data_IF_986506246972
#
_entry.id   IF_986506246972
#
_cell.length_a   1.000
_cell.length_b   1.000
_cell.length_c   1.000
_cell.angle_alpha   90.00
_cell.angle_beta   90.00
_cell.angle_gamma   90.00
#
_symmetry.space_group_name_H-M   'P 1'
#
loop_
_entity.id
_entity.type
_entity.pdbx_description
1 polymer ?
#
# COMPACT_ATOMS: atom_id res chain seq x y z
N UNK A 1 16.40 5.19 0.69
CA UNK A 1 16.04 6.34 1.25
C UNK A 1 17.28 6.62 2.52
N UNK A 2 18.09 7.37 2.88
CA UNK A 2 18.68 7.48 4.13
C UNK A 2 17.55 8.38 5.29
N UNK A 3 17.73 7.41 6.02
CA UNK A 3 16.61 7.61 7.44
C UNK A 3 17.34 9.08 8.29
N UNK A 4 18.89 9.20 7.82
CA UNK A 4 19.33 10.51 9.00
C UNK A 4 19.06 10.93 8.14
N UNK A 5 18.87 11.75 6.92
CA UNK A 5 18.70 12.89 6.29
C UNK A 5 17.57 13.25 6.80
N UNK A 6 16.58 12.03 6.56
CA UNK A 6 15.09 12.50 6.49
C UNK A 6 13.98 12.86 7.83
N UNK A 7 14.73 11.85 8.93
CA UNK A 7 13.96 12.08 10.19
C UNK A 7 13.73 13.25 11.16
N UNK A 8 13.87 14.77 10.55
CA UNK A 8 13.57 15.45 11.15
C UNK A 8 12.46 16.23 10.53
N UNK A 9 11.93 15.97 9.38
CA UNK A 9 10.90 16.11 8.62
C UNK A 9 10.01 15.03 8.39
N UNK A 10 10.16 13.67 8.41
CA UNK A 10 9.57 12.64 8.24
C UNK A 10 8.53 12.50 9.12
N UNK A 11 7.21 12.39 8.80
CA UNK A 11 5.82 12.35 9.44
C UNK A 11 5.94 11.15 10.72
N UNK A 12 5.85 11.57 11.53
CA UNK A 12 5.46 10.97 12.71
C UNK A 12 7.07 9.93 13.01
N UNK A 13 8.11 10.60 12.84
CA UNK A 13 9.36 9.91 12.92
C UNK A 13 9.66 9.46 14.39
N UNK A 14 9.45 10.42 15.39
CA UNK A 14 9.29 9.76 16.77
C UNK A 14 8.89 7.88 16.86
N UNK A 15 7.84 7.86 16.02
CA UNK A 15 7.05 6.41 15.86
C UNK A 15 8.11 5.18 15.16
N UNK A 16 9.01 5.52 14.72
CA UNK A 16 9.55 4.88 13.91
C UNK A 16 10.96 3.81 14.20
N UNK A 17 10.85 2.97 14.25
CA UNK A 17 11.46 1.64 14.19
C UNK A 17 12.29 0.81 13.34
N UNK A 18 13.42 -0.01 13.14
CA UNK A 18 13.91 -0.87 12.05
C UNK A 18 14.31 -1.86 12.93
N UNK A 19 13.18 -3.10 11.89
CA UNK A 19 13.19 -4.41 12.46
C UNK A 19 14.17 -5.11 11.52
N UNK A 20 14.68 -6.64 11.38
CA UNK A 20 15.36 -6.93 10.40
C UNK A 20 14.48 -8.78 11.03
N UNK A 21 13.65 -8.41 9.53
CA UNK A 21 12.97 -10.00 9.53
C UNK A 21 12.68 -10.48 8.25
N UNK A 22 12.58 -11.56 7.89
CA UNK A 22 11.92 -12.33 6.17
C UNK A 22 13.06 -11.61 5.57
N UNK A 23 14.19 -11.63 5.86
CA UNK A 23 15.74 -10.84 5.14
C UNK A 23 15.46 -9.57 4.44
N UNK A 24 14.32 -8.76 5.16
CA UNK A 24 14.26 -7.46 5.27
C UNK A 24 14.52 -6.43 6.18
N UNK A 25 15.28 -5.35 6.14
CA UNK A 25 15.64 -4.34 7.05
C UNK A 25 14.53 -3.45 7.23
N UNK A 26 13.24 -3.92 7.59
CA UNK A 26 12.03 -2.86 7.90
C UNK A 26 11.72 -1.70 8.27
N UNK A 27 11.16 -0.49 8.11
CA UNK A 27 10.89 0.39 8.79
C UNK A 27 9.41 0.70 9.09
N UNK A 28 9.16 0.87 10.43
CA UNK A 28 7.86 0.30 10.97
C UNK A 28 8.04 1.53 12.01
N UNK A 29 6.24 2.27 11.90
CA UNK A 29 5.86 2.90 12.96
C UNK A 29 4.70 1.96 13.60
N UNK A 30 5.14 2.98 14.89
CA UNK A 30 3.71 1.89 15.66
C UNK A 30 3.09 3.41 16.78
N UNK A 31 1.72 3.25 17.20
CA UNK A 31 1.08 4.09 17.47
C UNK A 31 -0.24 3.59 18.13
N UNK A 32 -0.51 4.01 19.38
CA UNK A 32 -1.55 3.11 20.07
C UNK A 32 -1.52 1.81 21.05
N UNK A 33 -2.11 1.80 22.02
CA UNK A 33 -1.84 0.78 22.77
C UNK A 33 -3.44 -0.43 23.17
N UNK A 34 -4.60 -0.42 22.63
CA UNK A 34 -5.32 -0.43 22.84
C UNK A 34 -6.53 -0.82 21.67
N UNK A 35 -7.72 -1.92 21.89
CA UNK A 35 -7.80 -2.15 20.72
C UNK A 35 -8.01 -3.34 19.55
N UNK A 36 -8.29 -3.49 18.53
CA UNK A 36 -7.94 -4.51 17.43
C UNK A 36 -6.59 -4.02 17.11
N UNK A 37 -5.12 -4.53 17.15
CA UNK A 37 -4.56 -4.83 16.08
C UNK A 37 -4.50 -4.60 14.40
N UNK A 38 -4.31 -3.38 13.90
CA UNK A 38 -4.26 -3.05 12.20
C UNK A 38 -2.97 -2.92 12.06
N UNK A 39 -2.87 -3.28 10.90
CA UNK A 39 -1.26 -3.22 9.99
C UNK A 39 -2.00 -2.65 8.53
N UNK A 40 -1.18 -1.15 8.44
CA UNK A 40 -1.55 -0.71 7.41
C UNK A 40 -0.59 -0.77 6.43
N UNK A 41 -0.96 -0.99 5.09
CA UNK A 41 0.10 -1.54 4.03
C UNK A 41 -0.24 -0.27 2.84
N UNK A 42 0.66 0.00 2.53
CA UNK A 42 0.77 0.92 1.06
C UNK A 42 0.57 0.54 -0.05
N UNK A 43 0.17 1.15 -1.12
CA UNK A 43 0.34 0.54 -2.64
C UNK A 43 1.99 0.66 -3.16
N UNK A 44 2.20 0.32 -4.38
CA UNK A 44 3.74 0.87 -5.51
C UNK A 44 3.74 2.17 -5.28
N UNK A 45 5.14 2.56 -4.94
CA UNK A 45 5.45 4.15 -5.09
C UNK A 45 5.26 5.10 -3.76
N UNK A 46 4.09 4.15 -2.95
CA UNK A 46 4.29 4.79 -2.06
C UNK A 46 5.34 5.12 -0.94
N UNK A 47 4.73 4.91 0.39
CA UNK A 47 5.60 4.37 1.89
C UNK A 47 4.66 4.98 2.66
N UNK A 48 4.86 4.48 3.94
CA UNK A 48 4.13 4.74 5.43
C UNK A 48 3.23 5.79 5.50
N UNK A 49 4.37 7.02 5.07
CA UNK A 49 3.52 8.79 4.59
C UNK A 49 2.54 8.71 4.36
N UNK A 50 1.96 7.73 3.57
CA UNK A 50 0.70 7.98 2.96
C UNK A 50 -0.77 7.64 4.21
N UNK A 51 0.01 7.29 5.63
CA UNK A 51 -0.81 7.43 6.27
C UNK A 51 -0.60 8.44 7.47
N UNK A 52 0.13 8.97 7.10
CA UNK A 52 0.51 9.93 7.90
C UNK A 52 -1.03 10.91 8.73
N UNK A 53 -1.63 11.40 8.24
CA UNK A 53 -3.03 12.27 8.28
C UNK A 53 -3.98 10.82 9.17
N UNK A 54 -3.85 9.61 9.00
CA UNK A 54 -4.76 8.57 9.81
C UNK A 54 -3.89 8.17 11.03
N UNK A 55 -2.49 8.00 10.87
CA UNK A 55 -1.99 6.94 12.42
C UNK A 55 -2.28 7.37 13.67
N UNK A 56 -2.45 8.72 13.78
CA UNK A 56 -2.30 9.26 15.17
C UNK A 56 -3.79 9.21 15.74
N UNK A 57 -5.06 9.50 14.47
CA UNK A 57 -6.43 9.28 15.01
C UNK A 57 -7.08 7.88 14.93
N UNK A 58 -6.67 7.20 13.97
CA UNK A 58 -6.77 5.38 14.46
C UNK A 58 -6.00 5.15 15.48
N UNK A 59 -5.20 5.08 15.91
CA UNK A 59 -4.63 5.23 17.26
C UNK A 59 -5.08 5.33 18.18
N UNK A 60 -5.88 6.17 18.47
CA UNK A 60 -7.26 6.45 19.61
C UNK A 60 -8.06 5.30 19.66
N UNK A 61 -8.12 4.59 18.86
CA UNK A 61 -9.15 3.49 19.01
C UNK A 61 -8.65 2.25 18.54
N UNK A 62 -7.13 1.50 17.82
CA UNK A 62 -6.64 0.80 17.56
C UNK A 62 -5.47 0.88 18.10
N UNK A 63 -4.30 -0.32 18.26
CA UNK A 63 -3.20 -0.33 17.86
C UNK A 63 -2.36 -0.58 16.76
N UNK A 64 -2.30 0.35 16.03
CA UNK A 64 -1.75 0.45 14.75
C UNK A 64 -0.44 0.45 14.17
N UNK A 65 0.01 -0.68 13.35
CA UNK A 65 1.76 -0.88 12.60
C UNK A 65 1.02 -0.07 11.27
N UNK A 66 2.23 0.22 10.93
CA UNK A 66 2.88 1.10 9.42
C UNK A 66 3.88 0.39 9.09
N UNK A 67 3.95 0.21 8.19
CA UNK A 67 5.26 -0.37 7.70
C UNK A 67 5.60 -0.12 6.33
N UNK A 68 6.93 0.08 5.87
CA UNK A 68 7.34 0.74 4.62
C UNK A 68 7.21 -0.90 3.47
N UNK A 69 7.19 -1.04 2.39
CA UNK A 69 7.06 -2.63 1.78
C UNK A 69 8.50 -2.62 1.53
N UNK A 70 8.87 -3.77 1.16
CA UNK A 70 10.28 -3.67 0.69
C UNK A 70 10.61 -3.07 -0.42
N UNK A 71 12.12 -2.60 -0.51
CA UNK A 71 12.20 -1.09 -1.68
C UNK A 71 11.87 -0.19 -1.40
N UNK A 72 10.59 0.02 -0.52
CA UNK A 72 9.64 1.40 -0.47
C UNK A 72 10.56 2.48 0.71
N UNK A 73 10.32 3.54 0.61
CA UNK A 73 10.22 4.19 1.71
C UNK A 73 12.01 4.25 2.55
N UNK A 74 12.18 3.60 3.77
CA UNK A 74 13.59 3.53 4.14
C UNK A 74 13.83 1.81 4.37
N UNK A 75 12.65 1.09 4.18
CA UNK A 75 12.94 -0.71 4.15
C UNK A 75 13.85 -0.83 3.08
N UNK A 76 14.69 -2.13 3.60
CA UNK A 76 15.81 -2.04 2.55
C UNK A 76 15.39 -3.29 1.33
N UNK A 77 15.38 -3.31 0.02
CA UNK A 77 15.05 -4.32 -0.89
C UNK A 77 15.13 -5.67 -0.40
N UNK A 78 13.96 -6.54 -1.06
CA UNK A 78 14.06 -7.76 -0.51
C UNK A 78 14.76 -8.61 -1.90
N UNK A 79 15.89 -9.97 -1.69
CA UNK A 79 16.25 -10.16 -2.95
C UNK A 79 14.83 -11.37 -3.80
N UNK A 80 15.99 -11.93 -4.42
CA UNK A 80 15.37 -12.74 -5.26
C UNK A 80 13.84 -12.97 -5.69
N UNK A 81 13.05 -13.76 -5.24
CA UNK A 81 11.12 -13.47 -5.22
C UNK A 81 10.64 -12.57 -4.52
N UNK A 82 11.67 -12.36 -3.54
CA UNK A 82 10.43 -11.06 -2.40
C UNK A 82 10.37 -10.11 -2.63
N UNK A 83 10.43 -9.77 -3.69
CA UNK A 83 9.81 -8.56 -4.50
C UNK A 83 8.25 -8.70 -5.32
N UNK A 84 8.14 -9.78 -5.23
CA UNK A 84 6.97 -10.68 -5.89
C UNK A 84 5.80 -9.98 -4.77
N UNK A 85 4.83 -10.37 -5.41
CA UNK A 85 3.51 -10.50 -4.45
C UNK A 85 2.84 -11.38 -3.26
N UNK A 86 3.58 -12.82 -3.43
CA UNK A 86 3.72 -13.80 -2.60
C UNK A 86 5.03 -13.61 -1.91
N UNK A 87 6.40 -13.28 -2.48
CA UNK A 87 7.67 -13.04 -1.43
C UNK A 87 7.62 -11.31 -0.66
N UNK A 88 6.41 -10.62 -0.58
CA UNK A 88 6.26 -9.37 0.03
C UNK A 88 4.94 -9.76 0.99
N UNK A 89 4.38 -10.84 0.65
CA UNK A 89 3.13 -11.11 1.61
C UNK A 89 4.07 -12.26 2.81
N UNK A 90 4.96 -13.29 2.23
CA UNK A 90 5.41 -13.76 3.09
C UNK A 90 6.73 -13.15 4.33
N UNK A 91 7.42 -12.11 3.26
CA UNK A 91 8.51 -11.45 4.40
C UNK A 91 7.78 -10.34 5.31
N UNK A 92 6.23 -9.61 5.12
CA UNK A 92 5.62 -9.00 5.96
C UNK A 92 5.05 -10.18 7.04
N UNK A 93 4.68 -11.35 6.77
CA UNK A 93 4.32 -12.20 7.64
C UNK A 93 5.55 -12.10 8.61
N UNK A 94 6.74 -12.63 7.96
CA UNK A 94 7.96 -13.05 9.23
C UNK A 94 8.13 -11.54 9.62
N UNK A 95 8.03 -10.64 9.43
CA UNK A 95 7.86 -9.02 10.48
C UNK A 95 6.56 -9.27 11.64
N UNK A 96 5.65 -9.50 11.17
CA UNK A 96 4.71 -9.39 11.92
C UNK A 96 4.57 -10.49 13.19
N UNK A 97 5.18 -12.11 12.73
CA UNK A 97 5.93 -12.88 13.56
C UNK A 97 6.87 -12.49 14.12
N UNK A 98 7.85 -11.63 14.08
CA UNK A 98 8.85 -11.33 14.67
C UNK A 98 9.01 -10.36 15.71
N UNK A 99 7.43 -9.42 15.69
CA UNK A 99 7.08 -8.52 16.34
C UNK A 99 5.77 -8.80 17.70
N UNK A 100 5.78 -10.20 17.27
CA UNK A 100 4.47 -10.79 18.29
C UNK A 100 3.56 -10.25 17.94
N UNK A 101 2.99 -9.99 16.76
CA UNK A 101 1.64 -8.96 16.48
C UNK A 101 0.66 -9.81 15.26
N UNK A 102 -0.36 -10.82 16.00
CA UNK A 102 -1.63 -11.39 15.68
C UNK A 102 -2.11 -10.08 14.93
N UNK A 103 -2.22 -9.88 13.57
CA UNK A 103 -3.36 -8.65 13.01
C UNK A 103 -4.24 -9.17 12.99
N UNK A 104 -5.35 -8.01 13.43
CA UNK A 104 -6.49 -8.30 13.50
C UNK A 104 -7.52 -7.81 12.18
N UNK A 105 -7.12 -6.66 11.68
CA UNK A 105 -7.43 -6.04 10.84
C UNK A 105 -6.14 -5.71 10.11
N UNK A 106 -7.11 -5.45 8.48
CA UNK A 106 -5.74 -5.18 7.42
C UNK A 106 -6.35 -3.85 6.99
N UNK A 107 -5.94 -3.13 6.37
CA UNK A 107 -6.64 -1.57 6.52
C UNK A 107 -4.79 -1.41 5.00
N UNK A 108 -5.75 -1.53 3.67
CA UNK A 108 -4.52 -1.71 2.71
C UNK A 108 -5.16 -0.93 1.73
N UNK A 109 -3.97 -0.37 0.96
CA UNK A 109 -4.46 0.90 -0.47
C UNK A 109 -3.46 0.32 -1.67
N UNK A 110 -4.46 -0.28 -2.31
CA UNK A 110 -3.75 0.31 -3.75
C UNK A 110 -3.36 -1.57 -3.93
N UNK A 111 -1.57 -2.18 -4.22
CA UNK A 111 -0.95 -2.99 -4.71
C UNK A 111 -1.20 -4.02 -3.13
N UNK A 112 -0.73 -2.68 -1.96
CA UNK A 112 -1.19 -3.34 -0.73
C UNK A 112 -2.47 -4.14 0.11
N UNK A 113 -3.13 -3.78 -0.81
CA UNK A 113 -4.56 -5.06 -1.03
C UNK A 113 -4.54 -5.99 -1.62
N UNK A 114 -3.41 -6.45 -2.36
CA UNK A 114 -3.06 -7.67 -3.02
C UNK A 114 -1.95 -8.42 -2.48
N UNK A 115 -1.13 -7.82 -1.51
CA UNK A 115 -0.44 -7.94 -0.46
C UNK A 115 -0.88 -8.75 0.57
N UNK A 116 -2.06 -8.11 1.57
CA UNK A 116 -2.62 -8.32 2.20
C UNK A 116 -3.49 -9.31 1.89
N UNK A 117 -4.57 -9.28 0.93
CA UNK A 117 -5.38 -10.85 0.30
C UNK A 117 -4.26 -12.21 0.15
N UNK A 118 -3.02 -12.05 -0.22
CA UNK A 118 -2.43 -12.92 -0.32
C UNK A 118 -1.52 -13.55 0.88
N UNK A 119 -1.26 -12.40 2.19
CA UNK A 119 -1.02 -13.02 3.11
C UNK A 119 -1.94 -13.64 4.21
N UNK A 120 -3.07 -13.64 4.04
CA UNK A 120 -4.29 -13.65 5.06
C UNK A 120 -4.12 -15.35 3.83
N UNK A 121 -4.44 -15.43 3.04
CA UNK A 121 -4.89 -16.87 1.97
C UNK A 121 -3.18 -17.92 2.27
N UNK A 122 -2.52 -17.22 1.99
CA UNK A 122 -1.06 -18.35 1.85
C UNK A 122 -0.54 -18.17 3.09
N UNK A 123 -0.85 -17.88 4.48
CA UNK A 123 -0.91 -18.09 6.04
C UNK A 123 -1.57 -18.67 6.17
N UNK A 124 -3.11 -18.70 6.07
CA UNK A 124 -4.05 -19.21 6.30
C UNK A 124 -4.94 -18.03 7.45
N UNK A 125 -4.42 -16.68 7.70
CA UNK A 125 -4.97 -16.23 8.73
C UNK A 125 -6.28 -15.74 8.69
N UNK A 126 -6.90 -15.32 9.79
CA UNK A 126 -8.54 -15.10 10.01
C UNK A 126 -8.88 -13.98 10.32
N UNK A 127 -8.49 -12.46 9.82
CA UNK A 127 -8.47 -11.50 10.35
C UNK A 127 -10.09 -11.14 10.98
N UNK A 128 -10.46 -10.17 11.49
CA UNK A 128 -11.64 -10.00 11.70
C UNK A 128 -12.14 -9.23 10.30
N UNK A 129 -11.15 -8.28 9.76
CA UNK A 129 -12.06 -7.44 8.26
C UNK A 129 -10.48 -7.57 7.65
N UNK A 130 -10.66 -7.06 6.26
CA UNK A 130 -10.02 -6.56 5.09
C UNK A 130 -10.57 -5.46 4.67
N UNK A 131 -9.55 -4.29 4.75
CA UNK A 131 -10.34 -3.20 4.44
C UNK A 131 -9.42 -2.88 3.12
N UNK A 132 -9.76 -2.46 2.30
CA UNK A 132 -9.09 -2.69 0.70
C UNK A 132 -9.25 -0.67 0.37
N UNK A 133 -8.35 -0.19 0.48
CA UNK A 133 -8.92 1.28 -0.12
C UNK A 133 -8.22 1.69 -1.65
N UNK A 134 -8.89 1.59 -2.53
CA UNK A 134 -9.05 1.68 -4.18
C UNK A 134 -7.72 0.68 -4.35
N UNK A 135 -8.28 -0.82 -4.12
CA UNK A 135 -7.56 -2.27 -4.61
C UNK A 135 -7.47 -2.28 -5.50
N UNK A 136 -6.30 -2.38 -5.72
CA UNK A 136 -5.65 -3.11 -6.85
C UNK A 136 -5.74 -4.48 -7.03
N UNK A 137 -6.51 -5.66 -6.90
CA UNK A 137 -6.76 -7.05 -7.20
C UNK A 137 -6.75 -7.73 -8.26
N UNK A 138 -7.25 -6.94 -9.43
CA UNK A 138 -7.52 -7.50 -10.64
C UNK A 138 -6.67 -7.25 -11.79
N UNK A 139 -6.53 -8.00 -12.76
CA UNK A 139 -5.31 -7.14 -13.84
C UNK A 139 -6.26 -6.20 -14.37
N UNK A 140 -5.47 -5.04 -14.85
CA UNK A 140 -5.92 -3.81 -15.86
C UNK A 140 -6.61 -3.90 -16.42
N UNK A 141 -7.58 -3.94 -17.53
CA UNK A 141 -8.15 -3.89 -18.40
C UNK A 141 -7.41 -3.52 -19.79
N UNK A 142 -7.74 -4.32 -20.84
CA UNK A 142 -7.06 -3.88 -22.58
C UNK A 142 -5.36 -3.62 -22.45
N UNK A 143 -5.18 -3.10 -23.15
CA UNK A 143 -4.04 -2.97 -23.55
C UNK A 143 -2.78 -2.85 -22.34
N UNK A 144 -3.14 -1.75 -21.46
CA UNK A 144 -2.57 -1.32 -20.47
C UNK A 144 -1.94 -2.76 -19.31
N UNK A 145 -2.89 -3.25 -19.04
CA UNK A 145 -2.79 -4.95 -18.56
C UNK A 145 -1.61 -5.81 -19.04
N UNK A 146 -1.95 -5.50 -20.67
CA UNK A 146 -1.29 -6.50 -21.48
C UNK A 146 0.57 -5.96 -21.79
N UNK A 147 0.64 -4.75 -21.69
CA UNK A 147 1.84 -4.13 -22.18
C UNK A 147 2.80 -3.99 -21.04
N UNK A 148 1.96 -3.44 -19.50
CA UNK A 148 2.52 -2.63 -18.69
C UNK A 148 3.86 -3.73 -17.73
N UNK A 149 3.67 -5.31 -17.90
CA UNK A 149 4.46 -5.89 -16.95
C UNK A 149 5.50 -6.42 -17.91
N UNK A 150 5.74 -6.21 -19.29
CA UNK A 150 6.86 -6.59 -19.70
C UNK A 150 8.02 -5.07 -20.06
N UNK A 151 7.06 -4.13 -20.54
CA UNK A 151 7.89 -2.97 -19.72
C UNK A 151 8.66 -2.44 -18.60
N UNK A 152 7.71 -2.76 -17.55
CA UNK A 152 7.90 -3.11 -16.57
C UNK A 152 9.40 -4.08 -15.72
N UNK A 153 9.61 -5.37 -16.03
CA UNK A 153 10.78 -6.08 -16.41
C UNK A 153 11.69 -5.72 -17.32
N UNK A 154 11.40 -4.85 -18.09
CA UNK A 154 12.60 -4.40 -19.51
C UNK A 154 13.24 -3.06 -18.50
N UNK A 155 12.61 -2.16 -17.63
CA UNK A 155 12.95 -0.75 -17.27
C UNK A 155 13.52 -1.59 -15.82
N UNK A 156 13.31 -2.39 -15.30
CA UNK A 156 13.75 -2.96 -13.86
C UNK A 156 15.02 -3.95 -14.33
N UNK A 157 15.43 -4.39 -15.52
CA UNK A 157 16.27 -4.81 -15.67
C UNK A 157 17.77 -4.10 -15.54
N UNK A 158 17.15 -2.54 -16.49
CA UNK A 158 18.32 -1.76 -16.71
C UNK A 158 18.90 -1.02 -15.82
N UNK A 159 20.53 -1.28 -15.33
CA UNK A 159 20.68 -0.47 -14.27
C UNK A 159 20.82 1.11 -14.02
N UNK A 160 20.60 1.70 -14.95
CA UNK A 160 20.81 2.98 -14.86
C UNK A 160 19.31 3.38 -15.13
N UNK A 161 18.54 2.72 -15.17
CA UNK A 161 16.88 3.56 -15.22
C UNK A 161 16.52 3.78 -14.03
N UNK A 162 17.08 3.29 -12.95
CA UNK A 162 16.04 4.21 -11.83
C UNK A 162 16.77 4.94 -11.49
N UNK A 163 18.29 5.82 -11.30
CA UNK A 163 18.90 6.61 -11.69
C UNK A 163 18.19 7.86 -12.90
N UNK A 164 18.07 7.49 -13.85
CA UNK A 164 17.92 8.50 -14.58
C UNK A 164 16.35 8.94 -14.37
N UNK A 165 15.36 7.95 -14.18
CA UNK A 165 13.75 8.09 -13.33
C UNK A 165 13.89 9.05 -12.56
N UNK A 166 14.52 8.70 -11.33
CA UNK A 166 14.76 9.62 -10.08
C UNK A 166 15.27 11.16 -10.28
N UNK A 167 16.22 11.07 -11.32
CA UNK A 167 16.75 12.63 -12.13
C UNK A 167 15.85 12.84 -12.86
N UNK A 168 14.72 12.31 -13.65
CA UNK A 168 13.76 12.96 -14.44
C UNK A 168 12.69 13.27 -13.29
N UNK A 169 12.41 12.74 -12.58
CA UNK A 169 11.18 12.72 -11.41
C UNK A 169 11.16 13.78 -10.41
N UNK A 170 12.56 14.54 -10.51
CA UNK A 170 12.95 15.69 -9.50
C UNK A 170 12.91 16.45 -10.59
N UNK A 171 12.31 16.82 -12.09
CA UNK A 171 12.68 17.50 -13.26
C UNK A 171 10.87 18.57 -12.92
N UNK A 172 10.82 19.28 -13.38
CA UNK A 172 9.54 19.92 -12.81
C UNK A 172 8.17 19.56 -13.88
N UNK A 173 6.94 19.56 -13.11
CA UNK A 173 5.72 18.99 -14.02
C UNK A 173 6.04 17.61 -14.07
N UNK A 174 6.81 16.53 -13.50
CA UNK A 174 7.07 15.16 -13.74
C UNK A 174 5.84 14.83 -12.23
N UNK A 175 6.01 14.96 -10.98
CA UNK A 175 5.35 14.77 -10.07
C UNK A 175 3.81 14.98 -10.00
N UNK A 176 3.56 16.12 -11.06
CA UNK A 176 2.26 16.52 -10.97
C UNK A 176 1.80 15.43 -12.29
N UNK A 177 2.32 14.82 -13.14
CA UNK A 177 2.20 14.15 -14.16
C UNK A 177 1.72 12.94 -13.84
N UNK A 178 2.38 12.21 -12.42
CA UNK A 178 2.32 10.65 -11.74
C UNK A 178 1.12 10.81 -10.82
N UNK A 179 0.69 12.20 -10.21
CA UNK A 179 -0.01 12.40 -9.13
C UNK A 179 -1.72 12.52 -10.23
N UNK A 180 -1.85 13.50 -10.99
CA UNK A 180 -2.38 13.59 -11.95
C UNK A 180 -2.93 12.33 -12.59
N UNK A 181 -2.08 11.18 -12.68
CA UNK A 181 -2.22 10.06 -13.53
C UNK A 181 -3.36 9.12 -12.12
N UNK A 182 -3.21 9.45 -11.11
CA UNK A 182 -4.20 9.20 -9.70
C UNK A 182 -5.45 9.42 -9.99
N UNK A 183 -5.55 10.89 -10.31
CA UNK A 183 -6.96 11.20 -10.46
C UNK A 183 -7.06 11.84 -9.05
N UNK A 184 -6.27 12.35 -8.47
CA UNK A 184 -6.31 12.83 -6.70
C UNK A 184 -5.54 14.04 -6.30
N UNK A 185 -5.91 15.52 -5.61
CA UNK A 185 -5.65 16.38 -5.48
C UNK A 185 -5.02 15.82 -4.07
N UNK A 186 -3.74 16.10 -3.66
CA UNK A 186 -2.58 16.16 -2.45
C UNK A 186 -2.66 17.81 -2.34
N UNK A 187 -2.78 18.05 -0.93
CA UNK A 187 -1.84 18.83 -0.47
C UNK A 187 -0.61 19.07 -0.61
N UNK A 188 0.05 20.51 -0.70
CA UNK A 188 1.33 20.80 -0.26
C UNK A 188 2.48 20.06 0.03
N UNK A 189 2.26 19.18 1.53
CA UNK A 189 3.03 18.25 1.99
C UNK A 189 3.06 17.25 1.89
N UNK A 190 2.00 16.42 1.42
CA UNK A 190 1.87 15.36 0.99
C UNK A 190 2.28 15.66 -0.49
N UNK A 191 2.35 16.21 -1.46
CA UNK A 191 3.37 16.71 -2.45
C UNK A 191 4.74 16.61 -2.64
N UNK A 192 5.37 17.13 -1.58
CA UNK A 192 6.93 17.30 -0.87
C UNK A 192 7.27 15.98 -0.68
N UNK A 193 6.40 14.95 0.12
CA UNK A 193 7.09 13.59 0.71
C UNK A 193 6.65 12.82 -0.42
N UNK A 194 6.03 12.81 -1.40
CA UNK A 194 6.35 11.92 -2.86
C UNK A 194 7.46 12.43 -3.56
N UNK A 195 7.81 13.69 -4.02
CA UNK A 195 8.57 14.31 -4.46
C UNK A 195 10.78 13.67 -4.03
N UNK A 196 10.42 14.00 -2.44
CA UNK A 196 11.75 13.02 -1.66
C UNK A 196 11.48 11.85 -2.21
N UNK A 197 10.36 11.01 -2.30
CA UNK A 197 10.64 9.42 -2.65
C UNK A 197 10.66 9.14 -4.06
N UNK A 198 9.89 10.12 -5.32
CA UNK A 198 10.31 9.64 -6.47
C UNK A 198 11.57 10.15 -6.66
N UNK A 199 12.80 11.51 -6.41
CA UNK A 199 13.83 11.56 -6.25
C UNK A 199 15.09 10.74 -5.58
N UNK A 200 14.56 9.98 -4.83
CA UNK A 200 15.40 8.48 -4.59
C UNK A 200 15.25 7.59 -5.34
N UNK A 201 16.74 7.16 -5.77
CA UNK A 201 16.99 6.08 -6.81
C UNK A 201 16.64 4.53 -6.08
N UNK A 202 16.88 4.38 -5.24
CA UNK A 202 16.43 3.31 -4.56
C UNK A 202 15.32 2.76 -4.18
N UNK A 203 14.18 3.97 -4.16
CA UNK A 203 12.89 4.19 -3.70
C UNK A 203 12.34 3.43 -5.15
N UNK A 204 13.09 3.89 -5.79
CA UNK A 204 12.60 4.37 -7.47
C UNK A 204 12.60 2.51 -7.84
N UNK A 205 13.97 2.21 -7.67
CA UNK A 205 14.47 0.63 -8.22
C UNK A 205 13.01 -0.21 -7.41
N UNK A 206 12.87 -0.03 -6.18
CA UNK A 206 12.12 -0.81 -5.29
C UNK A 206 10.43 -0.58 -6.05
N UNK A 207 10.46 0.41 -6.29
CA UNK A 207 8.83 0.68 -7.03
C UNK A 207 8.71 -0.23 -8.30
N UNK A 208 9.92 -0.24 -9.43
CA UNK A 208 9.88 -0.67 -10.99
C UNK A 208 10.72 -2.20 -10.35
N UNK A 209 10.83 -3.12 -9.13
CA UNK A 209 11.34 -4.32 -9.17
C UNK A 209 9.87 -4.90 -8.69
N UNK A 210 8.68 -3.95 -8.12
CA UNK A 210 7.33 -4.59 -7.47
C UNK A 210 6.44 -5.07 -9.01
N UNK A 211 6.75 -3.65 -9.98
CA UNK A 211 5.86 -3.81 -10.91
C UNK A 211 6.45 -4.53 -11.94
N UNK A 212 7.90 -4.98 -11.91
CA UNK A 212 8.11 -5.94 -12.92
C UNK A 212 7.57 -7.28 -11.93
N UNK A 213 7.90 -7.80 -10.99
CA UNK A 213 7.46 -9.05 -10.31
C UNK A 213 6.17 -9.05 -10.25
N UNK A 214 4.82 -7.79 -10.30
CA UNK A 214 3.56 -8.40 -10.14
C UNK A 214 2.75 -8.75 -11.12
N UNK A 215 2.03 -10.09 -11.02
CA UNK A 215 1.15 -10.68 -11.14
C UNK A 215 0.02 -10.54 -10.29
N UNK A 216 -1.15 -10.24 -11.14
CA UNK A 216 -2.23 -10.15 -10.75
C UNK A 216 -3.56 -11.15 -11.23
N UNK A 217 -3.09 -12.24 -12.36
CA UNK A 217 -3.48 -13.22 -12.93
C UNK A 217 -4.46 -14.36 -12.12
N UNK A 218 -4.03 -14.64 -11.22
CA UNK A 218 -5.08 -15.14 -10.30
C UNK A 218 -5.58 -14.52 -9.09
N UNK A 219 -5.71 -12.51 -9.69
CA UNK A 219 -6.60 -11.99 -8.47
C UNK A 219 -7.92 -12.33 -8.25
N UNK A 220 -8.82 -13.25 -9.15
CA UNK A 220 -10.06 -13.34 -9.42
C UNK A 220 -10.29 -14.48 -8.27
N UNK A 221 -9.07 -15.27 -8.31
CA UNK A 221 -9.20 -17.03 -7.86
C UNK A 221 -8.54 -16.43 -6.35
N UNK A 222 -8.13 -15.68 -6.16
CA UNK A 222 -7.38 -15.10 -4.66
C UNK A 222 -8.61 -14.58 -4.02
N UNK A 223 -9.43 -13.65 -4.26
CA UNK A 223 -10.93 -13.05 -3.87
C UNK A 223 -11.81 -13.65 -3.49
N UNK A 224 -11.99 -14.93 -4.42
CA UNK A 224 -13.03 -16.43 -3.78
C UNK A 224 -12.52 -17.08 -2.98
N UNK A 225 -11.12 -17.14 -2.61
CA UNK A 225 -10.57 -17.81 -1.24
C UNK A 225 -11.10 -17.15 0.19
N UNK A 226 -11.35 -15.50 -0.06
CA UNK A 226 -10.81 -14.92 0.98
C UNK A 226 -12.41 -15.36 1.76
N UNK A 227 -12.57 -15.68 2.92
CA UNK A 227 -13.38 -15.75 3.90
C UNK A 227 -13.55 -14.83 5.55
N UNK A 228 -12.72 -14.11 5.19
CA UNK A 228 -13.35 -12.46 6.22
C UNK A 228 -13.59 -12.06 5.70
N UNK A 229 -14.40 -10.62 6.38
CA UNK A 229 -15.09 -10.01 6.05
C UNK A 229 -14.29 -8.63 4.83
N UNK A 230 -14.55 -8.30 3.78
CA UNK A 230 -13.85 -7.46 3.16
C UNK A 230 -14.74 -6.46 2.67
N UNK A 231 -14.14 -5.15 3.42
CA UNK A 231 -14.46 -3.69 2.44
C UNK A 231 -13.63 -3.01 1.88
N UNK A 232 -14.39 -2.35 0.89
CA UNK A 232 -13.56 -1.71 -0.27
C UNK A 232 -13.63 -0.14 0.37
N UNK A 233 -12.88 0.30 -0.24
CA UNK A 233 -13.55 1.67 0.25
C UNK A 233 -12.89 2.43 -1.18
N UNK A 234 -13.65 3.21 -2.45
CA UNK A 234 -12.72 3.87 -3.60
C UNK A 234 -13.13 5.24 -4.06
N UNK A 235 -12.36 6.42 -4.60
CA UNK A 235 -12.42 7.11 -5.23
C UNK A 235 -13.31 7.09 -6.41
N UNK A 236 -14.82 7.51 -6.42
CA UNK A 236 -14.78 7.82 -8.54
C UNK A 236 -14.20 8.16 -9.13
N UNK A 237 -13.13 8.80 -9.25
CA UNK A 237 -12.50 9.72 -10.03
C UNK A 237 -10.53 8.93 -10.12
N UNK A 238 -10.50 7.89 -9.72
CA UNK A 238 -9.74 6.99 -9.32
C UNK A 238 -8.96 6.60 -10.83
N UNK A 239 -7.92 7.36 -11.68
CA UNK A 239 -7.71 6.83 -12.68
C UNK A 239 -6.68 5.87 -12.65
N UNK A 240 -5.56 5.05 -11.30
CA UNK A 240 -4.71 4.45 -11.76
C UNK A 240 -5.76 3.26 -11.73
N UNK A 241 -6.85 2.84 -10.99
CA UNK A 241 -7.52 1.43 -10.62
C UNK A 241 -8.83 1.90 -11.18
N UNK A 242 -9.30 1.69 -12.26
CA UNK A 242 -10.76 1.92 -12.35
C UNK A 242 -11.76 1.43 -11.60
N UNK A 243 -12.41 2.56 -11.09
CA UNK A 243 -13.89 2.00 -9.68
C UNK A 243 -14.65 0.52 -10.14
N UNK A 244 -14.83 0.47 -11.64
CA UNK A 244 -15.53 -0.72 -12.12
C UNK A 244 -14.60 -1.93 -11.29
N UNK A 245 -13.17 -1.65 -10.96
CA UNK A 245 -12.82 -3.16 -10.79
C UNK A 245 -13.22 -3.77 -9.30
N UNK A 246 -13.60 -2.91 -8.74
CA UNK A 246 -13.83 -2.83 -7.36
C UNK A 246 -15.24 -3.31 -7.35
N UNK A 247 -16.50 -2.73 -8.44
CA UNK A 247 -17.73 -3.60 -8.53
C UNK A 247 -17.07 -5.15 -8.84
N UNK A 248 -16.35 -5.52 -9.84
CA UNK A 248 -15.87 -6.84 -10.53
C UNK A 248 -15.63 -7.89 -8.90
N UNK A 249 -14.51 -7.30 -8.16
CA UNK A 249 -14.29 -7.71 -7.19
C UNK A 249 -15.29 -8.21 -6.21
N UNK A 250 -16.31 -7.45 -5.96
CA UNK A 250 -17.28 -7.50 -5.15
C UNK A 250 -18.30 -8.59 -5.24
N UNK A 251 -18.30 -8.97 -6.92
CA UNK A 251 -19.25 -9.98 -6.83
C UNK A 251 -18.25 -11.17 -7.09
N UNK A 252 -16.70 -11.50 -6.48
CA UNK A 252 -16.21 -12.77 -6.42
C UNK A 252 -16.20 -12.76 -4.93
N UNK A 253 -16.22 -11.87 -3.88
CA UNK A 253 -16.45 -12.15 -2.48
C UNK A 253 -17.21 -12.95 -2.05
N UNK A 254 -16.93 -13.34 -0.78
CA UNK A 254 -18.28 -14.36 -0.20
C UNK A 254 -19.06 -13.41 0.63
N UNK A 255 -18.00 -12.02 1.14
CA UNK A 255 -18.57 -11.29 2.29
C UNK A 255 -17.84 -10.39 1.80
N UNK A 256 -18.53 -9.49 0.98
CA UNK A 256 -17.65 -7.56 0.27
C UNK A 256 -18.87 -7.29 0.80
N UNK A 257 -18.59 -5.64 0.98
CA UNK A 257 -19.12 -4.35 0.77
C UNK A 257 -17.72 -3.44 0.26
N UNK A 258 -18.85 -2.37 -0.66
CA UNK A 258 -18.28 -1.52 -1.69
C UNK A 258 -18.88 -0.32 -0.72
N UNK A 259 -18.00 0.94 -0.43
CA UNK A 259 -18.24 2.17 -0.51
C UNK A 259 -17.76 3.30 -1.40
N UNK A 260 -18.05 4.05 -2.31
CA UNK A 260 -18.05 4.82 -3.33
C UNK A 260 -17.69 6.19 -2.71
N UNK A 261 -16.71 7.09 -3.05
CA UNK A 261 -16.70 8.87 -2.62
C UNK A 261 -16.72 9.03 -4.02
N UNK A 262 -17.83 9.81 -4.03
CA UNK A 262 -17.43 11.45 -5.63
C UNK A 262 -16.63 11.70 -4.98
N UNK A 263 -15.62 12.51 -6.31
CA UNK A 263 -15.19 13.48 -5.98
C UNK A 263 -13.18 13.22 -6.04
N UNK A 264 -13.09 12.55 -5.77
CA UNK A 264 -11.82 11.72 -4.83
C UNK A 264 -11.05 10.53 -6.08
N UNK A 265 -9.58 10.64 -6.23
CA UNK A 265 -8.96 9.72 -6.93
C UNK A 265 -8.62 8.68 -6.00
N UNK A 266 -7.72 7.96 -6.84
CA UNK A 266 -6.73 6.60 -6.17
C UNK A 266 -5.84 6.80 -4.95
N UNK A 267 -5.86 7.94 -4.63
CA UNK A 267 -5.43 8.35 -2.83
C UNK A 267 -6.54 8.83 -1.74
N UNK A 268 -7.81 8.42 -2.04
CA UNK A 268 -8.61 8.80 -1.11
C UNK A 268 -9.11 8.91 0.02
N UNK A 269 -7.83 7.97 1.17
CA UNK A 269 -6.88 8.64 2.10
C UNK A 269 -6.24 9.54 2.45
N UNK A 270 -5.42 9.69 1.49
CA UNK A 270 -5.05 11.31 1.90
C UNK A 270 -5.84 12.67 1.25
N UNK A 271 -6.67 12.52 0.46
CA UNK A 271 -7.54 13.52 -0.08
C UNK A 271 -8.52 13.96 1.22
N UNK A 272 -9.04 12.80 1.68
CA UNK A 272 -10.23 13.19 2.41
C UNK A 272 -9.80 12.52 4.25
N UNK A 273 -8.66 12.66 4.82
CA UNK A 273 -8.30 11.97 5.56
C UNK A 273 -9.14 11.74 7.27
N UNK A 274 -10.08 13.10 7.43
CA UNK A 274 -10.50 12.80 8.52
C UNK A 274 -12.16 11.71 8.36
N UNK A 275 -12.51 12.17 7.09
CA UNK A 275 -13.77 11.41 6.25
C UNK A 275 -13.36 9.58 6.32
N UNK A 276 -11.98 9.52 5.63
CA UNK A 276 -11.27 8.20 6.26
C UNK A 276 -11.44 7.31 7.30
N UNK A 277 -10.68 8.11 8.75
CA UNK A 277 -10.89 7.75 10.02
C UNK A 277 -12.20 7.52 10.77
N UNK A 278 -13.11 8.44 9.99
CA UNK A 278 -14.97 8.02 10.91
C UNK A 278 -14.83 7.21 10.04
N UNK A 279 -14.99 6.54 8.88
CA UNK A 279 -14.74 5.17 8.19
C UNK A 279 -14.34 3.86 8.36
N UNK A 280 -13.39 3.99 8.36
CA UNK A 280 -12.52 3.08 9.01
C UNK A 280 -12.58 2.41 10.86
N UNK A 281 -12.47 3.69 11.44
CA UNK A 281 -13.18 3.48 12.96
C UNK A 281 -14.35 2.63 13.34
N UNK A 282 -15.85 3.32 12.27
CA UNK A 282 -16.73 2.73 12.35
C UNK A 282 -16.94 0.95 11.70
N UNK A 283 -16.46 0.72 10.51
CA UNK A 283 -16.03 -0.55 10.15
C UNK A 283 -15.51 -1.84 11.08
N UNK A 284 -14.56 -1.10 11.94
CA UNK A 284 -13.78 -1.85 12.52
C UNK A 284 -14.52 -2.45 13.72
N UNK A 285 -14.95 -1.18 14.31
CA UNK A 285 -16.41 -2.05 15.36
C UNK A 285 -17.53 -2.46 14.77
N UNK A 286 -17.45 -2.73 13.85
CA UNK A 286 -19.36 -3.51 13.19
C UNK A 286 -18.28 -5.02 12.91
N UNK A 287 -16.57 -4.87 12.84
CA UNK A 287 -16.35 -6.03 12.63
C UNK A 287 -15.97 -6.99 13.37
N UNK A 288 -15.97 -6.05 15.12
CA UNK A 288 -15.73 -6.46 16.24
C UNK A 288 -16.33 -7.51 16.55
N UNK A 289 -17.77 -7.23 16.47
CA UNK A 289 -19.04 -7.83 16.94
C UNK A 289 -19.88 -8.94 16.11
#
# INVERSE_FOLDING_TARGET
MDWQAHRQTWPHAELSRFVQAGGVRWHVQQAGQQGPRVLLIHGTGASGHTWRDLLRPLAEHAQVWVVDLPGHGFSSLASGQGMSMQGMATSLHALMQSLEVPVDVFIAHSAGAAIAAQMVIAQQLTPQALIGINPAWLPLPGLAGLLFPPAAKLLALTPFVPQWFAKQASGPGMLEKLLDGTGSVLDQAGKALYAELVADPEHAQGALKMMAAWDLSQGAHTLRQLRCPVLMLVGERDRAVPPAQAQQALGLLADGHLESWPGFGHLVHEEAPTQCVQFLVKTMAQASN
#
